data_IF_682859451527
#
_entry.id   IF_682859451527
#
_cell.length_a   1.000
_cell.length_b   1.000
_cell.length_c   1.000
_cell.angle_alpha   90.00
_cell.angle_beta   90.00
_cell.angle_gamma   90.00
#
_symmetry.space_group_name_H-M   'P 1'
#
loop_
_entity.id
_entity.type
_entity.pdbx_description
1 polymer ?
#
# COMPACT_ATOMS: atom_id res chain seq x y z
N UNK A 1 -28.22 -20.77 -18.88
CA UNK A 1 -26.92 -19.86 -19.32
C UNK A 1 -26.77 -18.54 -19.10
N UNK A 2 -27.51 -17.47 -19.16
CA UNK A 2 -27.03 -15.91 -19.10
C UNK A 2 -26.62 -16.00 -17.94
N UNK A 3 -27.54 -16.67 -16.83
CA UNK A 3 -26.66 -16.47 -15.48
C UNK A 3 -24.88 -17.55 -15.30
N UNK A 4 -24.87 -18.01 -15.74
CA UNK A 4 -23.57 -18.30 -15.68
C UNK A 4 -22.06 -17.55 -16.21
N UNK A 5 -22.60 -17.07 -17.67
CA UNK A 5 -21.98 -16.02 -18.00
C UNK A 5 -21.59 -14.48 -17.44
N UNK A 6 -22.82 -14.42 -16.63
CA UNK A 6 -22.75 -13.49 -15.67
C UNK A 6 -21.77 -13.94 -14.46
N UNK A 7 -21.98 -14.85 -13.73
CA UNK A 7 -20.86 -15.32 -12.67
C UNK A 7 -19.52 -15.49 -13.75
N UNK A 8 -19.32 -15.92 -14.70
CA UNK A 8 -17.95 -16.20 -15.32
C UNK A 8 -17.18 -14.74 -15.61
N UNK A 9 -18.09 -13.89 -16.09
CA UNK A 9 -17.81 -12.54 -16.46
C UNK A 9 -17.20 -11.75 -14.61
N UNK A 10 -18.06 -11.86 -13.81
CA UNK A 10 -17.43 -11.15 -12.34
C UNK A 10 -16.31 -11.90 -12.02
N UNK A 11 -15.95 -13.40 -12.16
CA UNK A 11 -14.67 -13.90 -12.09
C UNK A 11 -13.94 -13.39 -12.93
N UNK A 12 -14.22 -12.86 -14.43
CA UNK A 12 -12.64 -12.71 -15.35
C UNK A 12 -12.68 -11.13 -14.76
N UNK A 13 -13.63 -10.15 -14.37
CA UNK A 13 -13.20 -8.49 -13.76
C UNK A 13 -12.63 -9.08 -12.37
N UNK A 14 -12.89 -9.65 -11.71
CA UNK A 14 -12.26 -10.05 -10.35
C UNK A 14 -10.54 -10.57 -10.69
N UNK A 15 -10.11 -11.48 -11.52
CA UNK A 15 -9.19 -11.94 -11.55
C UNK A 15 -8.36 -10.59 -12.61
N UNK A 16 -8.71 -10.17 -13.34
CA UNK A 16 -7.96 -8.82 -14.43
C UNK A 16 -7.87 -7.90 -13.04
N UNK A 17 -8.24 -6.99 -12.62
CA UNK A 17 -8.63 -6.57 -10.89
C UNK A 17 -7.05 -7.22 -10.04
N UNK A 18 -6.95 -8.78 -9.93
CA UNK A 18 -5.85 -8.89 -9.07
C UNK A 18 -4.64 -9.02 -10.20
N UNK A 19 -4.65 -9.01 -11.57
CA UNK A 19 -3.59 -9.11 -12.22
C UNK A 19 -3.03 -7.74 -12.07
N UNK A 20 -4.10 -6.36 -12.49
CA UNK A 20 -3.27 -4.84 -12.38
C UNK A 20 -2.75 -4.84 -10.73
N UNK A 21 -3.44 -5.37 -9.88
CA UNK A 21 -2.73 -5.01 -8.90
C UNK A 21 -1.41 -5.46 -8.51
N UNK A 22 -1.31 -6.97 -8.99
CA UNK A 22 0.05 -7.91 -8.93
C UNK A 22 0.91 -6.81 -9.93
N UNK A 23 0.39 -6.50 -11.04
CA UNK A 23 1.50 -5.72 -12.18
C UNK A 23 2.25 -4.32 -11.33
N UNK A 24 1.22 -3.82 -11.01
CA UNK A 24 1.46 -2.37 -10.15
C UNK A 24 2.25 -2.59 -9.06
N UNK A 25 2.46 -3.48 -8.07
CA UNK A 25 3.40 -3.97 -7.51
C UNK A 25 4.66 -4.74 -7.88
N UNK A 26 4.76 -5.25 -8.94
CA UNK A 26 5.61 -5.45 -9.48
C UNK A 26 6.32 -4.30 -10.01
N UNK A 27 5.96 -3.58 -10.51
CA UNK A 27 6.41 -2.17 -11.40
C UNK A 27 6.90 -1.34 -9.93
N UNK A 28 6.50 -1.29 -8.96
CA UNK A 28 6.94 -0.24 -7.82
C UNK A 28 7.92 -1.24 -6.49
N UNK A 29 8.54 -2.45 -7.17
CA UNK A 29 9.61 -3.23 -6.64
C UNK A 29 10.79 -2.31 -6.20
N UNK A 30 11.08 -0.94 -7.02
CA UNK A 30 12.52 -0.54 -6.84
C UNK A 30 11.71 1.13 -6.26
N UNK A 31 10.97 1.47 -5.65
CA UNK A 31 10.00 2.76 -5.11
C UNK A 31 10.58 2.79 -3.95
N UNK A 32 10.83 3.86 -3.69
CA UNK A 32 11.30 3.54 -2.17
C UNK A 32 10.08 3.51 -1.34
N UNK A 33 10.06 2.97 -0.09
CA UNK A 33 8.47 3.21 0.78
C UNK A 33 7.50 2.81 0.74
N UNK A 34 7.48 2.10 -0.64
CA UNK A 34 6.32 1.28 -1.17
C UNK A 34 5.66 0.35 -0.33
N UNK A 35 4.53 0.48 0.02
CA UNK A 35 3.68 -0.88 0.65
C UNK A 35 2.90 -1.65 -0.52
N UNK A 36 3.01 -2.89 -0.72
CA UNK A 36 2.49 -3.65 -1.31
C UNK A 36 0.84 -3.19 -1.27
N UNK A 37 0.34 -3.61 -2.29
CA UNK A 37 -1.30 -3.72 -2.61
C UNK A 37 -2.03 -5.29 -2.58
N UNK A 38 -2.99 -6.00 -2.46
CA UNK A 38 -3.83 -7.15 -1.92
C UNK A 38 -5.15 -6.89 -2.35
N UNK A 39 -5.47 -7.41 -3.61
CA UNK A 39 -7.03 -7.22 -3.88
C UNK A 39 -7.74 -8.31 -2.47
N UNK A 40 -8.89 -8.16 -1.97
CA UNK A 40 -9.66 -8.45 -1.45
C UNK A 40 -10.90 -8.59 -2.02
N UNK A 41 -11.81 -9.84 -2.33
CA UNK A 41 -12.79 -10.54 -2.59
C UNK A 41 -13.41 -10.82 -2.22
N UNK A 42 -14.98 -10.78 -2.12
CA UNK A 42 -15.79 -11.34 -1.42
C UNK A 42 -16.65 -11.92 -2.31
N UNK A 43 -17.44 -12.88 -2.21
CA UNK A 43 -18.42 -13.57 -2.40
C UNK A 43 -20.10 -12.86 -2.73
N UNK A 44 -20.90 -12.69 -3.96
CA UNK A 44 -21.98 -12.28 -3.92
C UNK A 44 -23.54 -13.03 -3.51
N UNK A 45 -24.30 -12.30 -2.92
CA UNK A 45 -25.74 -12.96 -2.58
C UNK A 45 -25.80 -14.01 -3.23
N UNK A 46 -26.15 -14.96 -2.40
CA UNK A 46 -26.78 -16.37 -2.65
C UNK A 46 -28.37 -16.07 -2.76
N UNK A 47 -29.09 -16.68 -4.18
CA UNK A 47 -30.25 -17.37 -4.68
C UNK A 47 -30.75 -18.83 -3.97
N UNK A 48 -31.40 -18.60 -2.50
CA UNK A 48 -32.09 -19.37 -1.84
C UNK A 48 -33.40 -20.07 -2.78
N UNK A 49 -33.27 -20.95 -3.93
CA UNK A 49 -34.16 -21.44 -3.93
C UNK A 49 -34.91 -22.83 -4.02
N UNK A 50 -34.58 -23.54 -2.66
CA UNK A 50 -35.14 -23.81 -1.67
C UNK A 50 -34.72 -23.90 -0.40
N UNK A 51 -34.78 -22.99 0.79
CA UNK A 51 -34.58 -22.89 1.96
C UNK A 51 -34.36 -24.20 2.39
N UNK A 52 -33.06 -24.40 3.00
CA UNK A 52 -33.25 -25.49 4.43
C UNK A 52 -34.22 -25.51 5.37
N UNK A 53 -34.45 -26.70 5.56
CA UNK A 53 -35.89 -26.57 6.68
C UNK A 53 -36.95 -26.52 6.25
N UNK A 54 -37.76 -25.64 4.96
CA UNK A 54 -38.71 -25.94 4.61
C UNK A 54 -39.80 -27.37 4.50
N UNK A 55 -40.91 -27.13 4.87
CA UNK A 55 -41.50 -28.21 4.99
C UNK A 55 -42.09 -28.53 3.33
N UNK A 56 -41.37 -29.94 3.08
CA UNK A 56 -42.09 -30.38 1.84
C UNK A 56 -43.18 -31.49 1.78
N UNK A 57 -44.18 -31.82 2.90
CA UNK A 57 -45.00 -32.21 3.38
C UNK A 57 -45.41 -31.78 4.63
N UNK A 58 -46.55 -32.59 4.88
CA UNK A 58 -47.72 -32.24 6.60
C UNK A 58 -46.32 -33.07 7.26
N UNK A 59 -45.31 -34.07 6.90
CA UNK A 59 -44.36 -35.18 7.69
C UNK A 59 -43.01 -35.08 7.63
N UNK A 60 -42.52 -34.37 6.04
CA UNK A 60 -40.95 -34.08 5.73
C UNK A 60 -40.69 -33.10 5.45
N UNK A 61 -39.72 -32.44 6.13
CA UNK A 61 -38.76 -31.05 6.25
C UNK A 61 -37.52 -31.61 4.90
N UNK A 62 -37.04 -30.30 4.37
CA UNK A 62 -36.11 -30.67 3.38
C UNK A 62 -34.81 -30.39 3.96
N UNK A 63 -33.91 -31.48 4.05
CA UNK A 63 -33.18 -31.43 5.28
C UNK A 63 -31.47 -30.49 4.14
N UNK A 64 -31.71 -30.19 3.00
CA UNK A 64 -30.44 -29.63 2.26
C UNK A 64 -31.41 -28.59 1.40
N UNK A 65 -31.15 -27.65 1.65
CA UNK A 65 -31.13 -25.97 0.51
C UNK A 65 -30.70 -26.24 -0.67
N UNK A 66 -31.46 -26.04 -1.59
CA UNK A 66 -30.52 -25.26 -2.84
C UNK A 66 -29.97 -23.94 -2.49
N UNK A 67 -28.99 -23.50 -2.47
CA UNK A 67 -28.63 -22.32 -2.41
C UNK A 67 -27.72 -22.10 -4.20
N UNK A 68 -27.85 -21.15 -4.91
CA UNK A 68 -26.50 -20.99 -6.20
C UNK A 68 -25.92 -19.40 -5.73
N UNK A 69 -24.80 -19.22 -5.65
CA UNK A 69 -23.70 -18.06 -6.02
C UNK A 69 -24.11 -17.12 -6.82
N UNK A 70 -24.09 -16.06 -6.92
CA UNK A 70 -24.21 -15.16 -7.85
C UNK A 70 -22.58 -14.33 -8.44
N UNK A 71 -21.97 -14.76 -7.58
CA UNK A 71 -20.12 -14.65 -8.57
C UNK A 71 -19.59 -14.22 -7.15
N UNK A 72 -18.35 -13.11 -7.61
CA UNK A 72 -17.56 -12.77 -6.85
C UNK A 72 -17.28 -10.95 -7.04
N UNK A 73 -16.73 -10.53 -6.08
CA UNK A 73 -16.72 -8.88 -6.40
C UNK A 73 -15.67 -7.95 -5.41
N UNK A 74 -14.44 -7.70 -6.21
CA UNK A 74 -13.70 -6.87 -5.78
C UNK A 74 -14.15 -5.82 -4.72
N UNK A 75 -13.48 -6.52 -3.44
CA UNK A 75 -14.21 -5.26 -2.69
C UNK A 75 -12.86 -3.97 -2.18
N UNK A 76 -12.09 -4.04 -1.55
CA UNK A 76 -11.26 -3.48 -1.20
C UNK A 76 -9.96 -3.71 -2.18
N UNK A 77 -8.62 -2.89 -2.40
CA UNK A 77 -7.17 -3.08 -2.15
C UNK A 77 -6.48 -2.66 -1.13
N UNK A 78 -6.12 -3.70 -0.21
CA UNK A 78 -5.73 -3.58 1.12
C UNK A 78 -4.23 -3.15 0.70
N UNK A 79 -3.42 -1.94 1.16
CA UNK A 79 -1.68 -2.06 1.45
C UNK A 79 -1.40 -2.79 3.00
N UNK A 80 -0.45 -3.31 2.80
CA UNK A 80 0.18 -4.32 3.79
C UNK A 80 1.41 -3.36 4.03
N UNK A 81 1.27 -2.73 5.36
CA UNK A 81 2.87 -1.60 5.57
C UNK A 81 3.40 -2.48 6.77
N UNK A 82 4.00 -3.51 6.58
CA UNK A 82 4.88 -4.44 6.51
C UNK A 82 6.45 -3.23 6.53
N UNK A 83 7.38 -3.08 7.12
CA UNK A 83 8.78 -2.49 6.90
C UNK A 83 9.22 -3.26 5.59
N UNK A 84 9.97 -2.52 4.55
CA UNK A 84 10.15 -3.31 3.42
C UNK A 84 11.94 -3.65 3.64
N UNK A 85 12.83 -3.50 2.68
CA UNK A 85 14.36 -3.89 3.64
C UNK A 85 14.80 -3.00 3.23
N UNK A 86 15.97 -2.53 3.80
CA UNK A 86 17.01 -1.42 3.76
C UNK A 86 17.81 -1.01 2.83
N UNK A 87 18.11 -0.43 1.98
CA UNK A 87 19.22 -0.36 1.21
C UNK A 87 20.61 0.28 1.31
N UNK A 88 21.74 0.60 1.87
CA UNK A 88 23.02 1.34 2.07
C UNK A 88 22.88 2.13 0.89
N UNK A 89 22.68 3.67 0.72
CA UNK A 89 22.73 4.23 -0.64
C UNK A 89 24.40 5.20 0.29
N UNK A 90 24.66 5.06 1.45
CA UNK A 90 26.02 6.14 2.00
C UNK A 90 25.52 8.00 1.67
N UNK A 91 24.56 8.00 1.37
CA UNK A 91 24.47 9.40 1.12
C UNK A 91 23.79 10.16 2.67
N UNK A 92 24.55 11.14 3.28
CA UNK A 92 24.08 11.77 4.72
C UNK A 92 22.48 12.22 4.44
N UNK A 93 22.04 12.58 3.35
CA UNK A 93 20.28 13.20 3.14
C UNK A 93 19.73 12.07 3.06
N UNK A 94 19.80 10.82 3.19
CA UNK A 94 19.13 9.59 2.86
C UNK A 94 19.02 9.27 4.47
N UNK A 95 17.47 9.08 4.85
CA UNK A 95 17.20 8.18 6.15
C UNK A 95 15.91 7.56 6.14
N UNK A 96 16.39 6.27 6.29
CA UNK A 96 15.09 5.10 6.65
C UNK A 96 14.85 5.27 8.26
N UNK A 97 13.54 4.95 7.94
CA UNK A 97 12.93 4.55 9.15
C UNK A 97 13.04 2.98 9.71
N UNK A 98 13.31 2.98 11.09
CA UNK A 98 13.78 1.67 11.49
C UNK A 98 12.47 1.13 12.36
N UNK A 99 11.64 0.97 11.86
CA UNK A 99 9.74 0.60 12.63
C UNK A 99 8.98 1.13 12.29
N UNK A 100 7.92 1.53 12.91
CA UNK A 100 6.98 2.44 12.45
C UNK A 100 7.27 3.55 12.73
N UNK A 101 6.28 4.59 11.82
CA UNK A 101 6.00 6.16 11.49
C UNK A 101 6.37 6.32 10.17
N UNK A 102 6.13 7.81 10.03
CA UNK A 102 5.73 8.08 9.03
C UNK A 102 6.61 9.56 9.06
N UNK A 103 7.85 10.13 8.25
CA UNK A 103 7.83 11.60 7.91
C UNK A 103 7.25 12.76 7.44
N UNK A 104 6.82 13.72 8.01
CA UNK A 104 5.60 14.76 7.94
C UNK A 104 6.96 15.79 6.97
N UNK A 105 5.60 16.33 5.97
CA UNK A 105 5.64 17.08 4.95
C UNK A 105 4.63 17.66 4.68
N UNK A 106 5.44 18.96 4.28
CA UNK A 106 4.36 20.27 4.45
C UNK A 106 4.06 20.41 2.33
N UNK A 107 2.57 20.49 2.30
CA UNK A 107 2.32 20.32 0.40
C UNK A 107 2.42 21.69 0.35
N UNK A 108 2.23 21.91 -0.63
CA UNK A 108 2.28 24.00 -1.02
C UNK A 108 0.70 24.56 -1.18
N UNK A 109 -0.27 23.36 -0.63
CA UNK A 109 -1.77 23.79 -0.17
C UNK A 109 -1.84 23.95 1.08
N UNK A 110 -0.41 23.71 2.02
CA UNK A 110 -0.62 23.99 3.13
C UNK A 110 -0.56 22.71 4.22
N UNK A 111 -1.64 21.92 3.69
CA UNK A 111 -1.84 20.26 3.90
C UNK A 111 -0.20 19.85 4.70
N UNK A 112 -0.65 18.73 5.68
CA UNK A 112 0.61 17.88 6.14
C UNK A 112 0.55 16.66 5.41
N UNK A 113 1.20 16.20 4.65
CA UNK A 113 1.51 14.76 4.03
C UNK A 113 2.21 14.13 4.67
N UNK A 114 2.27 12.47 4.74
CA UNK A 114 2.68 11.99 5.53
C UNK A 114 3.81 10.54 4.15
N UNK A 115 4.67 10.36 4.41
CA UNK A 115 5.71 9.71 3.57
C UNK A 115 6.64 8.97 4.19
N UNK A 116 7.28 7.55 3.61
CA UNK A 116 8.39 6.70 4.42
C UNK A 116 9.18 7.08 3.60
N UNK A 117 9.12 7.57 2.22
CA UNK A 117 10.27 7.41 1.84
C UNK A 117 11.54 8.53 2.47
N UNK A 118 12.30 8.05 2.15
CA UNK A 118 14.16 8.78 3.19
C UNK A 118 14.94 9.88 2.37
N UNK A 119 14.40 9.84 0.71
CA UNK A 119 15.51 10.30 -0.14
C UNK A 119 15.02 11.97 -0.12
N UNK A 120 15.62 12.82 0.71
CA UNK A 120 15.32 14.18 1.38
C UNK A 120 16.43 14.98 0.39
N UNK A 121 16.34 16.33 -0.32
CA UNK A 121 17.14 17.02 -1.21
C UNK A 121 17.16 18.84 -0.28
N UNK A 122 18.38 19.67 -0.86
CA UNK A 122 18.28 20.73 -0.04
C UNK A 122 17.95 21.59 -1.15
N UNK A 123 16.82 22.99 -0.65
CA UNK A 123 16.51 23.09 -1.66
C UNK A 123 17.66 25.10 -1.74
N UNK A 124 17.04 25.79 -2.60
CA UNK A 124 17.80 27.22 -2.58
C UNK A 124 17.91 27.81 -0.97
N UNK A 125 16.97 27.47 -0.27
CA UNK A 125 17.28 28.17 1.38
C UNK A 125 17.64 27.51 2.60
N UNK A 126 17.98 26.20 1.82
CA UNK A 126 18.83 25.66 2.67
C UNK A 126 18.03 24.58 3.53
N UNK A 127 16.67 24.70 2.99
CA UNK A 127 15.70 23.62 3.57
C UNK A 127 15.33 22.69 2.81
N UNK A 128 15.43 21.41 3.71
CA UNK A 128 15.15 20.09 3.85
C UNK A 128 14.09 19.70 3.07
N UNK A 129 14.06 19.33 1.61
CA UNK A 129 12.62 19.07 0.80
C UNK A 129 12.81 17.47 0.44
N UNK A 130 11.75 17.02 0.21
CA UNK A 130 11.43 15.59 -0.66
C UNK A 130 12.17 15.83 -2.14
N UNK A 131 12.27 15.07 -2.67
CA UNK A 131 12.72 14.79 -4.10
C UNK A 131 11.66 15.68 -5.13
N UNK A 132 10.45 15.72 -4.79
CA UNK A 132 9.45 16.87 -5.64
C UNK A 132 9.38 18.24 -4.66
N UNK A 133 9.96 19.02 -3.62
CA UNK A 133 10.57 19.75 -3.62
C UNK A 133 9.75 20.24 -2.36
N UNK A 134 8.88 19.29 -1.46
CA UNK A 134 7.91 19.44 -0.27
C UNK A 134 8.76 19.63 1.08
N UNK A 135 8.79 20.80 1.82
CA UNK A 135 9.68 20.74 3.06
C UNK A 135 9.14 19.77 3.87
N UNK A 136 10.14 19.34 4.87
CA UNK A 136 9.78 18.50 5.60
C UNK A 136 9.58 19.13 7.01
N UNK A 137 8.54 18.34 8.06
CA UNK A 137 7.84 18.92 8.71
C UNK A 137 8.37 18.23 10.35
N UNK A 138 9.16 19.29 11.21
CA UNK A 138 9.25 20.92 11.26
C UNK A 138 10.40 21.29 10.52
N UNK A 139 10.07 22.50 9.71
CA UNK A 139 11.17 22.64 8.83
C UNK A 139 12.23 22.51 9.09
N UNK A 140 13.19 22.29 8.43
CA UNK A 140 15.13 22.34 9.03
C UNK A 140 15.29 22.89 7.92
N UNK A 141 16.00 24.00 8.57
CA UNK A 141 16.97 24.80 7.12
C UNK A 141 18.96 25.25 7.74
N UNK A 142 19.48 24.15 7.01
CA UNK A 142 20.76 24.50 7.00
C UNK A 142 21.11 25.11 6.62
N UNK A 143 22.53 25.79 7.51
CA UNK A 143 22.99 26.31 7.43
C UNK A 143 24.23 26.64 6.12
N UNK A 144 24.45 27.54 4.89
CA UNK A 144 25.19 27.26 4.21
C UNK A 144 26.45 27.03 4.41
N UNK A 145 27.06 27.45 5.15
CA UNK A 145 28.57 27.02 6.08
C UNK A 145 28.58 25.60 6.83
N UNK A 146 27.44 24.70 6.45
CA UNK A 146 27.54 23.04 7.24
C UNK A 146 28.92 22.07 6.37
N UNK A 147 29.57 21.43 6.87
CA UNK A 147 30.39 20.79 6.64
C UNK A 147 29.93 19.55 6.30
N UNK A 148 29.61 18.81 7.16
CA UNK A 148 28.74 17.25 7.54
C UNK A 148 27.15 17.63 7.70
N UNK A 149 26.90 16.90 8.02
CA UNK A 149 25.24 16.29 8.46
C UNK A 149 25.31 15.21 9.01
N UNK A 150 24.97 14.89 10.25
CA UNK A 150 24.91 13.78 10.95
C UNK A 150 23.41 13.89 11.31
N UNK A 151 22.33 12.62 11.42
CA UNK A 151 20.80 12.35 11.51
C UNK A 151 21.09 11.55 13.19
N UNK A 152 20.95 11.97 13.79
CA UNK A 152 20.94 11.05 15.00
C UNK A 152 19.86 9.89 15.02
N UNK A 153 19.36 8.64 15.51
CA UNK A 153 18.84 7.94 15.74
C UNK A 153 17.21 8.13 16.54
N UNK A 154 17.27 9.14 16.99
CA UNK A 154 16.36 10.22 17.92
C UNK A 154 15.99 11.22 16.92
N UNK A 155 16.28 11.63 15.84
CA UNK A 155 16.14 12.54 14.88
C UNK A 155 16.69 13.84 15.24
N UNK A 156 17.50 13.69 16.02
CA UNK A 156 18.14 15.17 16.02
C UNK A 156 19.28 15.62 14.72
N UNK A 157 19.05 16.53 14.12
CA UNK A 157 19.53 16.60 12.63
C UNK A 157 20.71 18.18 13.41
N UNK A 158 22.23 17.72 13.65
CA UNK A 158 23.21 18.31 13.56
C UNK A 158 23.95 18.75 12.71
N UNK A 159 25.34 19.64 12.41
CA UNK A 159 25.58 19.96 11.26
C UNK A 159 27.08 20.29 12.02
N UNK A 160 28.74 20.28 11.55
CA UNK A 160 29.20 20.75 11.64
C UNK A 160 30.26 21.39 10.40
N UNK A 161 30.28 23.33 11.41
CA UNK A 161 30.81 23.90 10.40
C UNK A 161 32.40 24.08 10.58
N UNK A 162 32.63 24.67 9.59
CA UNK A 162 34.41 24.65 9.15
C UNK A 162 34.40 25.51 10.52
N UNK A 163 35.83 25.49 11.51
CA UNK A 163 36.20 25.38 12.45
C UNK A 163 35.88 25.49 13.60
N UNK A 164 34.85 24.66 13.97
CA UNK A 164 34.09 24.14 15.06
C UNK A 164 33.78 22.77 14.76
N UNK A 165 34.92 21.82 16.16
CA UNK A 165 34.48 20.91 16.33
C UNK A 165 33.36 19.90 17.17
N UNK A 166 32.61 21.34 17.52
CA UNK A 166 31.22 20.34 18.52
C UNK A 166 30.18 20.43 17.08
N UNK A 167 29.23 19.51 16.73
CA UNK A 167 27.63 19.53 16.27
C UNK A 167 26.96 20.75 16.98
N UNK A 168 26.58 21.41 16.24
CA UNK A 168 25.54 22.13 15.97
C UNK A 168 24.23 21.70 15.47
N UNK A 169 23.47 21.44 16.79
CA UNK A 169 21.98 21.48 16.34
C UNK A 169 20.95 22.58 15.66
N UNK A 170 20.71 21.94 14.53
CA UNK A 170 19.77 22.49 13.61
C UNK A 170 18.19 22.33 13.47
N UNK A 171 17.87 21.02 14.06
CA UNK A 171 16.62 20.72 14.04
C UNK A 171 16.43 19.24 14.29
N UNK A 172 15.47 18.60 14.81
CA UNK A 172 14.50 17.75 14.80
C UNK A 172 13.63 17.05 14.22
N UNK A 173 13.69 15.95 13.49
CA UNK A 173 12.87 14.91 12.60
C UNK A 173 12.04 14.61 13.81
N UNK A 174 10.35 14.94 13.45
CA UNK A 174 9.85 13.69 13.85
C UNK A 174 8.83 13.05 12.91
N UNK A 175 8.29 11.97 13.58
CA UNK A 175 7.34 10.84 13.54
C UNK A 175 6.39 11.36 13.27
N UNK A 176 5.69 10.50 12.67
CA UNK A 176 3.84 10.33 12.76
C UNK A 176 3.42 8.89 12.87
N UNK A 177 2.63 8.70 13.90
CA UNK A 177 2.01 7.76 13.75
C UNK A 177 0.94 7.10 13.85
N UNK A 178 0.23 6.13 12.91
CA UNK A 178 -1.28 5.85 12.98
C UNK A 178 -1.73 5.09 13.68
N UNK A 179 -3.02 5.02 14.03
CA UNK A 179 -4.16 3.41 14.93
C UNK A 179 -3.87 2.88 13.46
N UNK A 180 -4.73 3.18 12.51
CA UNK A 180 -4.96 2.28 11.40
C UNK A 180 -3.96 2.99 9.92
N UNK A 181 -2.68 2.28 9.96
CA UNK A 181 -2.28 2.31 8.27
C UNK A 181 -2.66 1.89 7.52
N UNK A 182 -3.50 1.38 7.25
CA UNK A 182 -4.21 1.15 5.70
C UNK A 182 -5.47 2.00 5.61
N UNK A 183 -5.89 3.25 6.71
CA UNK A 183 -6.97 3.85 6.54
C UNK A 183 -5.97 4.87 6.11
N UNK A 184 -5.00 5.33 5.43
CA UNK A 184 -4.26 6.48 5.31
C UNK A 184 -4.55 6.44 3.16
N UNK A 185 -5.05 7.48 2.17
CA UNK A 185 -5.33 7.75 1.47
C UNK A 185 -4.04 8.08 0.94
N UNK A 186 -3.79 7.57 -0.66
CA UNK A 186 -2.23 7.66 -1.19
C UNK A 186 -2.63 8.97 -2.52
N UNK A 187 -2.37 9.84 -1.91
CA UNK A 187 -2.47 11.03 -3.43
C UNK A 187 -0.75 11.10 -4.38
N UNK A 188 -0.66 10.38 -4.47
CA UNK A 188 0.53 10.09 -5.76
C UNK A 188 2.05 10.17 -4.95
N UNK A 189 3.11 9.53 -5.25
CA UNK A 189 4.56 10.64 -5.23
C UNK A 189 4.59 9.97 -3.78
N UNK A 190 4.31 8.36 -3.39
CA UNK A 190 5.00 7.85 -2.26
C UNK A 190 3.87 8.80 -1.33
N UNK A 191 3.03 9.55 -1.15
CA UNK A 191 2.57 10.45 0.22
C UNK A 191 1.30 10.17 -0.11
N UNK A 192 1.06 10.08 1.39
CA UNK A 192 -0.40 9.65 2.14
C UNK A 192 -0.88 10.99 2.55
N UNK A 193 -2.42 10.94 2.94
CA UNK A 193 -2.80 12.01 3.50
C UNK A 193 -3.51 11.27 5.00
N UNK A 194 -4.12 12.05 5.70
CA UNK A 194 -4.80 11.16 7.04
C UNK A 194 -6.13 11.23 6.12
N UNK A 195 -7.03 10.45 7.14
CA UNK A 195 -8.25 10.38 6.78
C UNK A 195 -9.35 9.86 8.13
N UNK A 196 -10.42 9.76 8.01
CA UNK A 196 -11.05 9.46 9.14
C UNK A 196 -11.32 8.17 9.78
N UNK A 197 -10.79 7.50 8.50
CA UNK A 197 -10.58 5.68 8.83
C UNK A 197 -8.77 5.81 9.52
N UNK A 198 -8.03 6.43 9.20
CA UNK A 198 -6.35 6.47 9.69
C UNK A 198 -6.55 6.64 11.27
N UNK A 199 -7.07 7.63 11.61
CA UNK A 199 -7.67 8.41 12.72
C UNK A 199 -5.96 9.63 12.95
N UNK A 200 -5.93 10.34 13.94
CA UNK A 200 -5.64 11.27 13.95
C UNK A 200 -3.71 11.19 14.17
N UNK A 201 -3.03 11.70 13.62
CA UNK A 201 -1.41 11.58 13.90
C UNK A 201 -1.10 11.53 15.22
N UNK A 202 -0.44 11.02 15.59
CA UNK A 202 0.20 10.80 16.72
C UNK A 202 1.73 11.16 16.46
N UNK A 203 2.23 12.97 16.92
CA UNK A 203 3.72 12.73 16.55
C UNK A 203 4.30 12.55 17.79
N UNK A 204 5.54 11.68 17.53
CA UNK A 204 6.50 11.35 18.12
C UNK A 204 7.96 11.43 17.88
N UNK A 205 8.36 11.64 19.24
CA UNK A 205 10.29 11.36 18.46
C UNK A 205 10.95 10.23 18.18
N UNK A 206 11.54 9.84 16.89
CA UNK A 206 12.04 8.63 16.87
C UNK A 206 12.20 7.98 17.93
N UNK A 207 12.28 6.73 18.26
CA UNK A 207 12.62 6.18 19.04
C UNK A 207 12.04 5.52 21.02
N UNK A 208 11.41 6.95 20.54
CA UNK A 208 10.12 7.07 21.80
C UNK A 208 8.71 6.57 21.64
N UNK A 209 7.29 5.85 22.21
CA UNK A 209 6.35 5.61 22.20
C UNK A 209 5.83 5.64 20.81
N UNK A 210 6.57 4.10 20.58
CA UNK A 210 6.34 3.22 19.09
C UNK A 210 6.98 3.72 18.38
N UNK A 211 7.41 4.80 18.48
CA UNK A 211 7.97 5.77 16.71
C UNK A 211 9.12 4.55 16.61
N UNK A 212 9.58 4.15 15.30
CA UNK A 212 10.83 3.82 14.90
C UNK A 212 12.12 4.70 14.79
N UNK A 213 13.01 3.94 14.73
CA UNK A 213 14.63 4.98 14.94
C UNK A 213 14.79 5.35 13.78
N UNK A 214 15.53 6.09 13.43
CA UNK A 214 15.90 6.84 12.23
C UNK A 214 17.43 5.83 11.92
N UNK A 215 18.00 5.79 10.86
CA UNK A 215 18.81 5.50 10.39
C UNK A 215 19.35 6.44 8.79
N UNK A 216 20.90 7.06 9.14
CA UNK A 216 20.92 7.97 8.10
C UNK A 216 21.99 6.80 6.91
N UNK A 217 21.70 7.64 5.81
CA UNK A 217 22.69 6.75 4.39
C UNK A 217 21.72 5.28 4.28
N UNK A 218 20.53 5.07 4.78
CA UNK A 218 19.73 4.40 3.95
C UNK A 218 18.23 4.75 3.53
N UNK A 219 17.84 3.83 2.66
CA UNK A 219 16.90 4.25 2.27
C UNK A 219 15.99 2.62 2.07
N UNK A 220 14.70 3.12 2.78
CA UNK A 220 13.54 1.79 2.65
C UNK A 220 13.45 1.46 1.47
N UNK A 221 13.23 0.35 0.98
CA UNK A 221 12.80 -0.11 -0.09
C UNK A 221 11.47 -0.94 0.23
N UNK A 222 10.66 -1.09 -1.32
CA UNK A 222 9.36 -1.64 -1.18
C UNK A 222 9.91 -2.85 -0.65
N UNK A 223 8.31 -3.37 0.13
CA UNK A 223 8.22 -5.05 0.72
C UNK A 223 7.42 -5.47 -0.56
N UNK A 224 7.96 -5.37 -1.34
CA UNK A 224 7.04 -6.12 -2.57
C UNK A 224 7.70 -7.71 -2.59
N UNK A 225 7.94 -8.35 -2.62
CA UNK A 225 8.87 -9.86 -2.83
C UNK A 225 8.36 -10.25 -4.62
N UNK A 226 8.83 -9.67 -5.34
CA UNK A 226 9.31 -10.21 -6.89
C UNK A 226 9.01 -11.59 -7.16
N UNK A 227 9.40 -13.01 -6.34
CA UNK A 227 9.23 -14.08 -7.13
C UNK A 227 7.40 -14.26 -6.48
N UNK A 228 7.53 -14.24 -5.25
CA UNK A 228 6.27 -14.37 -4.59
C UNK A 228 4.98 -13.86 -5.93
N UNK A 229 4.88 -12.15 -5.99
CA UNK A 229 4.03 -11.64 -6.83
C UNK A 229 4.29 -12.07 -8.56
N UNK A 230 5.35 -12.80 -8.73
CA UNK A 230 5.70 -13.33 -10.43
C UNK A 230 4.85 -14.62 -10.28
N UNK A 231 4.68 -15.61 -9.11
CA UNK A 231 4.22 -16.86 -9.31
C UNK A 231 2.38 -16.32 -9.02
N UNK A 232 2.11 -15.49 -8.09
CA UNK A 232 0.35 -15.01 -8.18
C UNK A 232 0.27 -14.60 -9.49
N UNK A 233 1.06 -13.82 -10.06
CA UNK A 233 0.46 -13.10 -11.48
C UNK A 233 0.29 -14.12 -12.56
N UNK A 234 1.20 -15.44 -12.42
CA UNK A 234 1.04 -16.93 -13.08
C UNK A 234 -0.11 -17.23 -12.63
N UNK A 235 -0.90 -17.50 -11.58
CA UNK A 235 -1.64 -18.30 -10.75
C UNK A 235 -2.78 -17.51 -11.24
N UNK A 236 -2.84 -15.87 -11.41
CA UNK A 236 -3.55 -15.24 -12.14
C UNK A 236 -4.04 -15.34 -13.45
N UNK A 237 -3.15 -15.25 -13.70
CA UNK A 237 -3.29 -15.41 -15.68
C UNK A 237 -3.96 -17.08 -16.21
N UNK A 238 -3.24 -17.77 -15.62
CA UNK A 238 -4.09 -19.49 -15.51
C UNK A 238 -5.55 -19.01 -15.11
N UNK A 239 -5.70 -18.57 -13.85
CA UNK A 239 -7.38 -18.36 -13.50
C UNK A 239 -8.49 -17.63 -14.41
N UNK A 240 -7.71 -16.84 -14.86
CA UNK A 240 -8.46 -15.93 -16.23
C UNK A 240 -8.66 -16.80 -17.52
N UNK A 241 -7.18 -17.76 -17.89
CA UNK A 241 -7.39 -18.61 -19.00
C UNK A 241 -8.62 -19.43 -19.06
N UNK A 242 -8.55 -20.18 -17.90
CA UNK A 242 -9.79 -21.24 -17.09
C UNK A 242 -11.18 -20.72 -17.36
N UNK A 243 -11.40 -19.66 -16.77
CA UNK A 243 -12.54 -18.49 -16.82
C UNK A 243 -12.93 -18.22 -18.21
N UNK A 244 -12.07 -17.94 -19.22
CA UNK A 244 -12.46 -17.42 -20.41
C UNK A 244 -12.73 -19.28 -20.73
N UNK A 245 -11.71 -20.19 -20.91
CA UNK A 245 -12.69 -21.28 -21.48
C UNK A 245 -13.41 -21.85 -20.90
N UNK A 246 -14.26 -21.22 -19.74
CA UNK A 246 -15.36 -21.69 -19.20
C UNK A 246 -16.33 -21.00 -20.10
N UNK A 247 -16.29 -19.72 -20.57
CA UNK A 247 -17.00 -18.74 -21.24
C UNK A 247 -17.67 -19.68 -22.24
N UNK A 248 -16.11 -19.86 -23.13
CA UNK A 248 -16.41 -20.81 -24.61
C UNK A 248 -17.04 -21.60 -24.89
N UNK A 249 -17.14 -22.51 -23.37
CA UNK A 249 -17.55 -24.00 -23.81
C UNK A 249 -19.16 -23.86 -23.35
N UNK A 250 -19.57 -22.38 -22.80
CA UNK A 250 -21.07 -21.90 -22.33
C UNK A 250 -21.37 -21.37 -24.15
N UNK A 251 -20.42 -20.67 -24.26
CA UNK A 251 -21.11 -20.65 -25.66
C UNK A 251 -21.23 -21.02 -27.00
N UNK A 252 -20.30 -22.31 -26.74
CA UNK A 252 -20.57 -23.98 -27.78
C UNK A 252 -21.74 -24.38 -27.60
N UNK A 253 -22.09 -24.53 -26.61
CA UNK A 253 -23.38 -25.05 -25.49
C UNK A 253 -24.41 -24.40 -26.54
N UNK A 254 -24.70 -23.40 -26.39
CA UNK A 254 -25.60 -22.20 -26.96
C UNK A 254 -25.69 -22.36 -28.42
N UNK A 255 -24.67 -22.28 -28.89
CA UNK A 255 -24.14 -22.97 -30.59
C UNK A 255 -25.25 -23.99 -30.80
N UNK A 256 -24.72 -24.96 -30.32
CA UNK A 256 -25.31 -26.33 -30.26
C UNK A 256 -26.53 -26.88 -30.52
N UNK A 257 -27.43 -25.81 -29.09
CA UNK A 257 -28.72 -25.55 -28.92
C UNK A 257 -29.48 -24.65 -30.12
N UNK A 258 -28.79 -23.72 -30.66
CA UNK A 258 -29.49 -22.78 -31.29
C UNK A 258 -29.71 -23.95 -33.32
N UNK A 259 -28.87 -25.07 -33.33
CA UNK A 259 -28.49 -25.67 -34.71
C UNK A 259 -29.35 -27.03 -34.61
N UNK A 260 -30.51 -27.05 -33.10
CA UNK A 260 -31.22 -28.36 -32.84
C UNK A 260 -32.66 -27.68 -33.36
#
# INVERSE_FOLDING_TARGET
MMRALWIAKTGLEAQQTNMDVITNNLANVSTNGFKRQRAVFEDLLYQTLRQPGAQSSEQTTIPSGLQVGTGVRPVATERIHSQGGMTQTSNSKDVAISGQGFFQVLLPDGTTAYTRDGAFQIDQNGQLVTANGYPIQPAITLPQDADTLTIGSDGLVSVTQAGQTAPQQVGQLTLATFINDSGLESIGENLYRETQSSGAPNETTPGLNGGGTLKQGYVETSNVNVAEELVNMIQTQRAYEINSKAVSTSDQMLQRLAQL
#
